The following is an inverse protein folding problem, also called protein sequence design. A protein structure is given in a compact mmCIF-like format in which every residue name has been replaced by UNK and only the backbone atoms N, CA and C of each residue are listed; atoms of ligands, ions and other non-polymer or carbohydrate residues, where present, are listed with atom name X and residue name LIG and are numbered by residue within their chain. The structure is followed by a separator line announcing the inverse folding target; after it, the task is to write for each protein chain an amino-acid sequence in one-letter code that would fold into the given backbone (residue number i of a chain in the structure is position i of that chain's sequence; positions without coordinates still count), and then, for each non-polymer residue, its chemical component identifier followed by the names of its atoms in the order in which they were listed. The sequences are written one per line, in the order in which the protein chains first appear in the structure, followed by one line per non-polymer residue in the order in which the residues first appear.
data_IF_869915536304
#
_entry.id   IF_869915536304
#
_cell.length_a   1.000
_cell.length_b   1.000
_cell.length_c   1.000
_cell.angle_alpha   90.00
_cell.angle_beta   90.00
_cell.angle_gamma   90.00
#
_symmetry.space_group_name_H-M   'P 1'
#
loop_
_entity.id
_entity.type
_entity.pdbx_description
1 polymer ?
#
# COMPACT_ATOMS: atom_id res chain seq x y z
N UNK A 1 -23.16 -8.65 -3.07
CA UNK A 1 -22.54 -8.04 -3.14
C UNK A 1 -21.21 -7.87 -3.96
N UNK A 2 -20.69 -7.84 -5.00
CA UNK A 2 -19.35 -8.32 -5.83
C UNK A 2 -18.73 -6.95 -5.35
N UNK A 3 -17.49 -7.76 -4.89
CA UNK A 3 -16.35 -6.91 -4.15
C UNK A 3 -15.68 -6.82 -5.83
N UNK A 4 -15.17 -5.42 -6.27
CA UNK A 4 -14.78 -5.05 -7.21
C UNK A 4 -13.17 -5.20 -7.17
N UNK A 5 -12.83 -5.13 -8.19
CA UNK A 5 -10.59 -5.45 -8.11
C UNK A 5 -10.00 -4.52 -7.62
N UNK A 6 -11.11 -3.07 -7.69
CA UNK A 6 -10.77 -2.12 -6.87
C UNK A 6 -10.06 -2.49 -5.38
N UNK A 7 -11.61 -2.39 -5.05
CA UNK A 7 -11.72 -3.20 -3.44
C UNK A 7 -10.51 -3.88 -2.76
N UNK A 8 -10.60 -4.81 -3.86
CA UNK A 8 -9.88 -5.94 -3.37
C UNK A 8 -8.19 -5.95 -3.46
N UNK A 9 -7.47 -4.88 -4.56
CA UNK A 9 -6.41 -4.28 -4.50
C UNK A 9 -6.40 -3.46 -3.13
N UNK A 10 -7.27 -2.23 -2.82
CA UNK A 10 -6.82 -2.00 -1.91
C UNK A 10 -6.83 -2.11 -0.57
N UNK A 11 -7.58 -3.58 -0.14
CA UNK A 11 -7.52 -4.77 0.67
C UNK A 11 -5.75 -4.82 0.57
N UNK A 12 -5.40 -5.46 -0.11
CA UNK A 12 -4.13 -6.20 -0.57
C UNK A 12 -3.57 -5.60 -0.32
N UNK A 13 -3.12 -3.85 -0.46
CA UNK A 13 -1.82 -2.68 -0.28
C UNK A 13 -2.03 -2.79 1.36
N UNK A 14 -3.29 -2.08 1.80
CA UNK A 14 -3.33 -2.07 3.30
C UNK A 14 -3.20 -3.03 4.26
N UNK A 15 -3.19 -4.18 4.34
CA UNK A 15 -2.94 -5.62 4.64
C UNK A 15 -1.13 -5.80 4.49
N UNK A 16 -1.23 -5.84 3.24
CA UNK A 16 0.80 -5.70 3.13
C UNK A 16 1.48 -4.51 4.08
N UNK A 17 1.17 -3.48 3.64
CA UNK A 17 1.15 -2.57 4.79
C UNK A 17 1.40 -2.85 5.63
N UNK A 18 0.77 -3.04 6.57
CA UNK A 18 -0.03 -3.45 8.04
C UNK A 18 1.26 -4.67 8.51
N UNK A 19 1.33 -5.65 7.66
CA UNK A 19 2.60 -6.67 7.88
C UNK A 19 3.90 -6.35 8.05
N UNK A 20 3.80 -5.36 7.01
CA UNK A 20 5.19 -4.78 6.95
C UNK A 20 5.67 -3.08 7.33
N UNK A 21 5.07 -2.76 9.06
CA UNK A 21 4.81 -2.12 9.49
C UNK A 21 4.85 -0.63 8.64
N UNK A 22 4.08 -0.51 7.39
CA UNK A 22 4.23 0.86 6.87
C UNK A 22 5.79 0.88 5.93
N UNK A 23 6.66 -0.38 6.00
CA UNK A 23 7.67 -0.31 5.13
C UNK A 23 7.55 -0.32 3.67
N UNK A 24 7.76 0.71 2.83
CA UNK A 24 7.06 0.83 1.52
C UNK A 24 7.92 -0.44 0.78
N UNK A 25 9.57 -0.37 0.96
CA UNK A 25 10.34 -1.12 0.33
C UNK A 25 9.88 -2.54 0.43
N UNK A 26 9.76 -2.89 1.79
CA UNK A 26 9.29 -4.47 1.44
C UNK A 26 7.88 -4.76 1.59
N UNK A 27 6.73 -3.90 1.03
CA UNK A 27 5.29 -4.33 0.58
C UNK A 27 5.56 -4.08 -0.53
N UNK A 28 6.42 -3.16 -1.26
CA UNK A 28 6.57 -3.57 -2.78
C UNK A 28 7.40 -4.60 -3.51
N UNK A 29 8.19 -5.12 -2.58
CA UNK A 29 8.70 -6.31 -2.77
C UNK A 29 7.98 -7.74 -2.49
N UNK A 30 7.10 -7.96 -1.80
CA UNK A 30 6.21 -8.65 -0.98
C UNK A 30 5.23 -8.92 -2.21
N UNK A 31 4.90 -7.51 -2.73
CA UNK A 31 3.38 -7.47 -3.67
C UNK A 31 4.31 -7.75 -5.28
N UNK A 32 5.37 -7.99 -5.11
CA UNK A 32 6.11 -7.98 -6.78
C UNK A 32 6.01 -6.82 -7.58
N UNK A 33 6.10 -5.71 -6.77
CA UNK A 33 5.55 -4.25 -7.80
C UNK A 33 6.63 -3.60 -7.57
N UNK A 34 6.94 -2.58 -8.19
CA UNK A 34 7.88 -1.26 -7.51
C UNK A 34 7.39 -0.67 -6.79
N UNK A 35 8.76 -0.06 -5.72
CA UNK A 35 8.03 1.43 -4.85
C UNK A 35 7.37 2.09 -5.51
N UNK A 36 7.89 3.14 -6.61
CA UNK A 36 6.34 3.64 -7.59
C UNK A 36 5.45 3.26 -7.50
N UNK A 37 4.95 1.62 -8.11
CA UNK A 37 3.79 1.56 -8.40
C UNK A 37 2.90 1.58 -6.51
N UNK A 38 3.34 1.03 -5.90
CA UNK A 38 3.26 1.12 -4.44
C UNK A 38 2.86 2.52 -4.17
N UNK A 39 3.81 3.48 -4.66
CA UNK A 39 3.73 4.98 -4.16
C UNK A 39 2.42 5.57 -4.53
N UNK A 40 1.84 5.54 -5.98
CA UNK A 40 1.07 5.84 -6.78
C UNK A 40 -0.26 5.02 -6.06
N UNK A 41 -0.42 3.55 -6.02
CA UNK A 41 -1.98 3.35 -5.59
C UNK A 41 -1.58 3.57 -3.68
N UNK A 42 -0.96 3.77 -3.03
CA UNK A 42 -1.03 4.36 -1.90
C UNK A 42 -1.74 5.90 -1.87
N UNK A 43 -1.33 6.53 -2.59
CA UNK A 43 -1.97 7.86 -3.24
C UNK A 43 -3.10 7.91 -3.77
N UNK A 44 -3.78 6.98 -5.07
CA UNK A 44 -4.61 6.78 -5.30
C UNK A 44 -5.58 6.75 -4.21
N UNK A 45 -5.35 5.54 -2.98
CA UNK A 45 -6.40 4.98 -2.31
C UNK A 45 -6.04 5.62 -1.09
N UNK A 46 -5.62 6.96 -0.84
CA UNK A 46 -5.30 7.74 0.53
C UNK A 46 -4.84 7.07 1.48
N UNK A 47 -3.69 6.02 1.05
CA UNK A 47 -3.34 4.84 2.45
C UNK A 47 -1.72 5.63 3.09
N UNK A 48 -1.90 7.11 2.37
CA UNK A 48 -0.71 7.75 3.11
C UNK A 48 -0.58 7.38 4.20
N UNK A 49 0.14 6.65 4.88
CA UNK A 49 0.75 6.91 7.09
C UNK A 49 1.09 7.91 7.00
N UNK A 50 0.84 8.98 7.86
CA UNK A 50 1.11 10.36 8.36
C UNK A 50 2.19 10.14 8.60
N UNK A 51 3.50 9.22 8.92
CA UNK A 51 5.01 9.06 9.80
C UNK A 51 5.93 9.15 9.19
N UNK A 52 6.11 10.44 7.48
CA UNK A 52 7.07 10.53 7.31
C UNK A 52 7.35 12.45 7.50
N UNK A 53 6.86 12.92 8.72
CA UNK A 53 7.48 14.22 8.88
C UNK A 53 7.55 14.29 10.53
N UNK A 54 8.46 13.19 10.93
CA UNK A 54 9.48 13.43 12.20
C UNK A 54 10.50 13.87 11.39
N UNK A 55 10.92 14.73 11.17
CA UNK A 55 12.08 16.00 11.06
C UNK A 55 11.85 16.82 12.26
#
# INVERSE_FOLDING_TARGET
HIKTLDETERETITRALERNNGKRKRTAEELNISERTLYRKIKEYGLESRNQHKK
#
